data_IF_948259442362
#
_entry.id   IF_948259442362
#
_cell.length_a   1.000
_cell.length_b   1.000
_cell.length_c   1.000
_cell.angle_alpha   90.00
_cell.angle_beta   90.00
_cell.angle_gamma   90.00
#
_symmetry.space_group_name_H-M   'P 1'
#
loop_
_entity.id
_entity.type
_entity.pdbx_description
1 polymer ?
#
# COMPACT_ATOMS: atom_id res chain seq x y z
N UNK A 1 -2.23 -3.40 -0.16
CA UNK A 1 -1.94 -4.03 -1.56
C UNK A 1 -0.64 -5.08 -1.37
N UNK A 2 0.09 -5.04 -0.48
CA UNK A 2 1.24 -5.95 -0.50
C UNK A 2 0.86 -7.46 -0.71
N UNK A 3 -0.41 -8.07 -0.34
CA UNK A 3 -1.19 -9.13 -0.44
C UNK A 3 -2.00 -9.21 -1.95
N UNK A 4 -1.44 -8.42 -2.99
CA UNK A 4 -2.66 -8.17 -3.72
C UNK A 4 -1.14 -9.20 -4.76
N UNK A 5 -1.40 -10.66 -4.99
CA UNK A 5 -0.28 -10.72 -5.63
C UNK A 5 -1.03 -11.28 -7.42
N UNK A 6 0.24 -10.81 -8.03
CA UNK A 6 -0.43 -11.05 -9.93
C UNK A 6 -0.95 -12.69 -9.60
N UNK A 7 -2.03 -13.58 -10.78
CA UNK A 7 -2.60 -14.53 -10.85
C UNK A 7 -0.57 -15.11 -11.34
N UNK A 8 0.12 -14.25 -12.56
CA UNK A 8 1.07 -15.35 -13.05
C UNK A 8 1.81 -15.22 -11.89
N UNK A 9 2.42 -14.77 -10.97
CA UNK A 9 2.80 -14.55 -9.72
C UNK A 9 3.27 -15.16 -8.54
N UNK A 10 1.43 -15.65 -8.56
CA UNK A 10 0.79 -17.26 -7.80
C UNK A 10 1.54 -18.54 -8.88
N UNK A 11 1.48 -18.69 -9.43
CA UNK A 11 1.56 -19.65 -10.77
C UNK A 11 2.82 -19.59 -11.14
N UNK A 12 3.95 -19.02 -11.42
CA UNK A 12 4.94 -18.79 -11.19
C UNK A 12 6.27 -19.70 -10.17
N UNK A 13 7.10 -19.87 -10.62
CA UNK A 13 8.08 -20.43 -9.09
C UNK A 13 8.96 -19.07 -8.54
N UNK A 14 9.01 -18.91 -7.43
CA UNK A 14 9.77 -18.29 -5.96
C UNK A 14 10.97 -17.91 -6.75
N UNK A 15 11.11 -16.73 -7.49
CA UNK A 15 12.59 -16.50 -7.97
C UNK A 15 12.20 -15.53 -9.47
N UNK A 16 10.78 -16.03 -10.06
CA UNK A 16 10.70 -15.86 -11.57
C UNK A 16 10.89 -14.16 -11.29
N UNK A 17 11.15 -13.80 -12.49
CA UNK A 17 11.44 -11.72 -12.27
C UNK A 17 10.14 -11.14 -13.10
N UNK A 18 9.46 -10.96 -12.24
CA UNK A 18 7.63 -10.39 -12.79
C UNK A 18 8.34 -8.80 -12.39
N UNK A 19 9.10 -8.20 -12.87
CA UNK A 19 8.97 -6.72 -12.69
C UNK A 19 8.26 -5.88 -13.16
N UNK A 20 7.47 -4.94 -11.69
CA UNK A 20 6.30 -3.97 -12.17
C UNK A 20 4.98 -4.81 -12.45
N UNK A 21 5.10 -5.82 -12.53
CA UNK A 21 3.64 -6.93 -12.77
C UNK A 21 2.50 -6.15 -11.46
N UNK A 22 2.51 -6.29 -10.50
CA UNK A 22 1.56 -5.38 -9.74
C UNK A 22 1.43 -4.24 -9.67
N UNK A 23 2.47 -2.97 -10.05
CA UNK A 23 2.63 -1.68 -10.54
C UNK A 23 1.08 -1.77 -11.93
N UNK A 24 1.45 -2.35 -12.66
CA UNK A 24 0.71 -2.59 -14.34
C UNK A 24 -0.88 -3.03 -13.48
N UNK A 25 -0.87 -3.79 -12.70
CA UNK A 25 -2.00 -4.63 -12.41
C UNK A 25 -3.30 -3.60 -11.89
N UNK A 26 -2.29 -2.58 -10.91
CA UNK A 26 -2.94 -1.63 -9.69
C UNK A 26 -2.93 -0.66 -11.01
N UNK A 27 -2.79 -0.37 -12.10
CA UNK A 27 -2.46 1.01 -13.19
C UNK A 27 -4.39 0.62 -13.30
N UNK A 28 -4.53 -0.60 -14.02
CA UNK A 28 -5.41 -1.14 -14.47
C UNK A 28 -6.63 -1.18 -13.92
N UNK A 29 -6.41 -1.17 -12.58
CA UNK A 29 -7.73 -2.33 -11.91
C UNK A 29 -8.29 -0.20 -11.18
N UNK A 30 -7.58 0.47 -10.61
CA UNK A 30 -7.98 2.01 -10.39
C UNK A 30 -8.55 2.37 -11.20
N UNK A 31 -8.08 2.44 -12.73
CA UNK A 31 -8.66 3.02 -13.91
C UNK A 31 -10.42 2.32 -14.32
N UNK A 32 -10.44 1.02 -14.02
CA UNK A 32 -11.91 0.17 -13.77
C UNK A 32 -12.68 0.69 -12.08
N UNK A 33 -11.94 0.83 -11.37
CA UNK A 33 -12.52 0.99 -9.90
C UNK A 33 -12.99 2.69 -9.90
N UNK A 34 -12.58 3.71 -9.91
CA UNK A 34 -12.81 4.92 -10.22
C UNK A 34 -13.98 5.68 -10.38
N UNK A 35 -14.22 5.11 -11.67
CA UNK A 35 -15.83 5.56 -12.27
C UNK A 35 -16.86 4.72 -11.53
N UNK A 36 -16.77 3.38 -11.35
CA UNK A 36 -17.81 2.59 -10.62
C UNK A 36 -17.71 2.79 -9.26
N UNK A 37 -16.60 3.57 -8.32
CA UNK A 37 -17.06 4.02 -6.76
C UNK A 37 -17.74 4.60 -6.73
N UNK A 38 -17.47 5.84 -7.83
CA UNK A 38 -18.52 7.33 -7.89
C UNK A 38 -19.66 6.94 -8.46
N UNK A 39 -20.09 6.18 -8.97
CA UNK A 39 -21.78 6.20 -9.23
C UNK A 39 -22.59 5.33 -8.29
N UNK A 40 -21.85 4.24 -7.77
CA UNK A 40 -22.16 3.22 -6.61
C UNK A 40 -21.81 4.06 -5.32
N UNK A 41 -21.67 5.46 -5.12
CA UNK A 41 -20.94 6.12 -3.89
C UNK A 41 -20.38 5.15 -3.12
N UNK A 42 -19.51 4.73 -2.91
CA UNK A 42 -18.82 3.47 -2.37
C UNK A 42 -17.14 4.06 -1.67
N UNK A 43 -17.04 3.94 -0.57
CA UNK A 43 -15.50 4.08 -0.35
C UNK A 43 -14.99 2.97 -0.16
N UNK A 44 -13.52 3.06 -0.85
CA UNK A 44 -12.82 1.84 -0.64
C UNK A 44 -11.27 2.84 -0.21
N UNK A 45 -11.05 1.60 1.05
CA UNK A 45 -10.30 2.06 1.57
C UNK A 45 -8.62 1.10 1.36
N UNK A 46 -7.59 1.43 0.72
CA UNK A 46 -6.21 0.56 0.27
C UNK A 46 -5.27 0.90 1.71
N UNK A 47 -5.32 -0.26 1.93
CA UNK A 47 -4.03 -0.37 3.36
C UNK A 47 -2.93 -0.65 2.68
N UNK A 48 -1.46 -0.16 2.68
CA UNK A 48 -0.34 -0.74 2.52
C UNK A 48 0.77 -0.19 2.88
N UNK A 49 1.60 -1.34 3.34
CA UNK A 49 2.96 -0.94 4.12
C UNK A 49 4.25 0.18 3.67
N UNK A 50 4.77 0.59 4.24
CA UNK A 50 6.18 1.52 3.49
C UNK A 50 7.03 0.09 3.66
N UNK A 51 7.95 0.65 2.54
CA UNK A 51 8.73 -0.15 1.97
C UNK A 51 10.52 0.82 2.07
N UNK A 52 11.56 0.28 1.59
CA UNK A 52 13.03 1.24 1.48
C UNK A 52 13.23 0.98 0.14
N UNK A 53 13.09 2.17 -0.72
CA UNK A 53 14.21 2.01 -1.92
C UNK A 53 15.28 1.98 -1.73
N UNK A 54 16.06 0.76 -2.41
CA UNK A 54 17.68 0.56 -1.60
C UNK A 54 18.06 1.55 -3.21
N UNK A 55 19.19 2.18 -2.45
CA UNK A 55 19.90 3.09 -3.88
C UNK A 55 19.58 4.53 -3.71
N UNK A 56 18.61 5.10 -2.54
CA UNK A 56 18.23 6.17 -2.26
C UNK A 56 19.79 6.80 -1.59
N UNK A 57 20.22 7.94 -1.95
CA UNK A 57 21.26 8.57 -1.46
C UNK A 57 20.85 10.09 -0.85
N UNK A 58 19.86 10.78 -0.91
CA UNK A 58 19.58 11.75 -0.45
C UNK A 58 18.13 11.99 -0.69
N UNK A 59 17.22 12.42 0.26
CA UNK A 59 15.68 12.10 0.59
C UNK A 59 15.32 10.86 1.52
N UNK A 60 13.93 11.12 1.20
CA UNK A 60 13.28 10.26 1.75
C UNK A 60 12.99 8.96 1.25
N UNK A 61 14.03 7.93 1.89
CA UNK A 61 13.92 6.39 0.88
C UNK A 61 12.54 5.47 1.03
N UNK A 62 11.56 5.92 2.15
CA UNK A 62 10.37 5.26 2.21
C UNK A 62 9.15 5.24 0.50
N UNK A 63 8.99 3.70 0.51
CA UNK A 63 8.43 3.83 -0.42
C UNK A 63 6.84 3.07 -0.37
N UNK A 64 5.61 2.91 -1.29
CA UNK A 64 4.81 1.97 -1.35
C UNK A 64 4.80 0.97 -2.12
N UNK A 65 4.43 -0.54 -1.57
CA UNK A 65 4.14 -1.17 -2.90
C UNK A 65 2.77 -0.93 -3.79
N UNK A 66 2.72 -1.47 -4.96
CA UNK A 66 1.97 -1.45 -5.93
C UNK A 66 2.14 0.07 -6.88
N UNK A 67 3.01 0.32 -7.35
CA UNK A 67 3.32 1.79 -8.08
C UNK A 67 2.83 3.18 -7.78
N UNK A 68 2.65 4.22 -8.67
CA UNK A 68 2.06 4.77 -8.51
C UNK A 68 1.04 5.55 -8.62
N UNK A 69 0.11 3.94 -9.52
CA UNK A 69 -1.61 4.50 -9.98
C UNK A 69 -2.10 4.76 -8.37
N UNK A 70 -1.82 3.97 -7.55
CA UNK A 70 -2.65 4.41 -6.35
C UNK A 70 -2.56 5.95 -5.45
N UNK A 71 -1.18 6.19 -5.57
CA UNK A 71 -0.80 8.01 -4.85
C UNK A 71 -1.80 8.70 -6.22
N UNK A 72 -2.31 8.62 -7.30
CA UNK A 72 -2.79 9.60 -8.09
C UNK A 72 -4.45 9.58 -7.72
N UNK A 73 -4.80 8.50 -8.19
CA UNK A 73 -6.50 8.11 -7.88
C UNK A 73 -6.88 8.26 -6.33
N UNK A 74 -6.00 7.82 -5.40
CA UNK A 74 -6.44 8.15 -3.70
C UNK A 74 -6.96 9.68 -3.44
N UNK A 75 -7.78 9.84 -3.48
CA UNK A 75 -8.61 11.42 -2.97
C UNK A 75 -7.88 11.56 -1.72
N UNK A 76 -7.48 10.85 -0.56
CA UNK A 76 -6.69 11.12 0.78
C UNK A 76 -5.66 9.90 0.57
N UNK A 77 -4.69 10.52 1.21
CA UNK A 77 -3.65 9.34 1.99
C UNK A 77 -3.29 9.77 3.21
N UNK A 78 -2.74 8.88 3.97
CA UNK A 78 -2.67 9.03 5.46
C UNK A 78 -1.70 8.11 6.14
N UNK A 79 -0.36 8.43 6.54
CA UNK A 79 0.49 7.62 6.83
C UNK A 79 0.39 7.65 8.87
N UNK A 80 0.29 6.66 9.16
CA UNK A 80 0.09 6.28 10.34
C UNK A 80 1.08 5.34 11.22
N UNK A 81 1.93 6.38 12.35
CA UNK A 81 2.89 6.22 12.51
C UNK A 81 2.96 5.66 14.62
N UNK A 82 2.85 5.05 14.86
CA UNK A 82 3.23 4.64 16.52
C UNK A 82 4.37 5.91 16.73
N UNK A 83 3.45 6.62 17.68
CA UNK A 83 5.21 7.86 18.13
C UNK A 83 5.25 7.28 19.83
N UNK A 84 4.21 6.62 20.53
CA UNK A 84 4.56 5.98 21.71
C UNK A 84 3.86 5.17 22.21
N UNK A 85 3.88 4.57 23.77
CA UNK A 85 2.51 3.91 24.24
C UNK A 85 1.91 4.82 25.42
N UNK A 86 0.65 4.46 24.94
CA UNK A 86 -0.47 5.36 26.12
C UNK A 86 0.35 4.22 27.59
N UNK A 87 0.58 4.86 28.43
CA UNK A 87 0.81 4.68 30.25
C UNK A 87 -0.02 4.94 30.92
N UNK A 88 -1.06 4.28 31.48
CA UNK A 88 -2.01 4.43 32.64
C UNK A 88 -1.49 4.13 33.72
N UNK A 89 -1.14 4.92 34.80
CA UNK A 89 -0.12 5.36 35.92
C UNK A 89 -0.04 3.62 36.29
N UNK A 90 0.76 2.99 36.93
CA UNK A 90 0.83 2.28 37.61
C UNK A 90 -0.28 2.21 38.51
N UNK A 91 -0.83 0.96 39.04
CA UNK A 91 -1.95 0.26 39.37
C UNK A 91 -1.60 0.40 40.89
N UNK A 92 -1.14 1.43 41.52
CA UNK A 92 -0.40 0.90 42.75
C UNK A 92 -1.60 1.00 43.47
N UNK A 93 -2.02 -0.55 44.28
CA UNK A 93 -2.87 -0.85 45.15
C UNK A 93 -2.47 -2.53 45.27
N UNK A 94 -1.94 -3.16 46.73
CA UNK A 94 -2.01 -4.27 46.70
C UNK A 94 -0.43 -4.68 47.55
#
# INVERSE_FOLDING_TARGET
>A
MAALTPKAEIEGEIGDSHMGLAARMMSQAMRKLAGNLKQSNTLLIFINQIRMKIGVMFGNPETTTGGNALKFYASVRLDIRRIGAVKEGEKRGG
#
